data_IF_070315511658
#
_entry.id   IF_070315511658
#
_cell.length_a   1.000
_cell.length_b   1.000
_cell.length_c   1.000
_cell.angle_alpha   90.00
_cell.angle_beta   90.00
_cell.angle_gamma   90.00
#
_symmetry.space_group_name_H-M   'P 1'
#
loop_
_entity.id
_entity.type
_entity.pdbx_description
1 polymer ?
#
# COMPACT_ATOMS: atom_id res chain seq x y z
N UNK A 1 10.52 18.92 -31.72
CA UNK A 1 10.24 18.19 -32.19
C UNK A 1 9.32 17.55 -30.58
N UNK A 2 8.27 17.46 -30.41
CA UNK A 2 7.50 17.52 -29.45
C UNK A 2 7.72 15.92 -29.05
N UNK A 3 7.41 15.20 -27.39
CA UNK A 3 7.52 13.97 -27.43
C UNK A 3 6.15 13.73 -27.23
N UNK A 4 5.76 12.67 -27.87
CA UNK A 4 4.31 11.99 -28.00
C UNK A 4 4.20 11.37 -26.72
N UNK A 5 2.88 11.97 -26.20
CA UNK A 5 1.94 11.90 -25.10
C UNK A 5 1.83 10.33 -25.05
N UNK A 6 2.25 9.28 -24.55
CA UNK A 6 2.24 8.19 -23.89
C UNK A 6 1.23 7.86 -22.30
N UNK A 7 0.09 7.49 -23.18
CA UNK A 7 -0.87 6.63 -21.85
C UNK A 7 -1.84 7.55 -21.31
N UNK A 8 -2.81 8.10 -21.67
CA UNK A 8 -3.71 8.20 -20.60
C UNK A 8 -4.29 6.20 -20.21
N UNK A 9 -3.55 6.01 -19.04
CA UNK A 9 -3.86 4.45 -18.72
C UNK A 9 -5.43 4.83 -18.51
N UNK A 10 -6.34 4.05 -19.40
CA UNK A 10 -7.71 3.66 -18.74
C UNK A 10 -7.79 3.09 -17.33
N UNK A 11 -8.23 4.05 -16.73
CA UNK A 11 -7.80 3.62 -15.37
C UNK A 11 -9.28 1.94 -15.31
N UNK A 12 -8.82 1.04 -14.97
CA UNK A 12 -9.58 -0.18 -14.98
C UNK A 12 -10.60 0.08 -13.85
N UNK A 13 -11.97 -0.25 -14.51
CA UNK A 13 -13.43 -0.19 -14.05
C UNK A 13 -13.54 -1.06 -12.56
N UNK A 14 -12.37 -1.82 -12.31
CA UNK A 14 -12.28 -2.81 -11.17
C UNK A 14 -11.67 -3.06 -10.22
N UNK A 15 -11.55 -1.36 -9.48
CA UNK A 15 -10.86 -1.02 -8.18
C UNK A 15 -11.73 -1.02 -7.10
N UNK A 16 -11.96 -1.88 -6.79
CA UNK A 16 -13.49 -1.36 -5.31
C UNK A 16 -12.77 -0.58 -4.59
N UNK A 17 -12.93 0.45 -5.23
CA UNK A 17 -12.83 1.79 -3.67
C UNK A 17 -13.81 1.16 -2.41
N UNK A 18 -13.09 1.05 -1.11
CA UNK A 18 -14.46 1.21 -0.30
C UNK A 18 -15.08 2.47 -0.82
N UNK A 19 -16.37 2.64 -0.67
CA UNK A 19 -17.31 3.50 -0.88
C UNK A 19 -17.16 4.65 0.37
N UNK A 20 -16.99 5.88 0.12
CA UNK A 20 -16.89 7.00 1.52
C UNK A 20 -18.10 6.27 2.50
N UNK A 21 -18.33 6.08 3.52
CA UNK A 21 -19.37 5.49 4.19
C UNK A 21 -20.12 6.74 4.44
N UNK A 22 -21.77 6.00 3.56
CA UNK A 22 -22.73 7.16 3.49
C UNK A 22 -23.42 7.04 4.94
N UNK A 23 -23.22 8.38 5.10
CA UNK A 23 -23.88 8.97 6.41
C UNK A 23 -25.47 8.86 6.05
N UNK A 24 -26.77 8.58 7.06
CA UNK A 24 -28.32 8.78 7.14
C UNK A 24 -27.82 10.37 7.81
N UNK A 25 -29.29 10.99 7.37
CA UNK A 25 -29.63 11.81 7.15
C UNK A 25 -29.17 12.80 8.83
N UNK A 26 -29.22 12.30 9.58
CA UNK A 26 -28.67 12.17 11.15
C UNK A 26 -27.62 12.14 11.75
N UNK A 27 -26.54 11.50 10.46
CA UNK A 27 -25.18 11.41 10.71
C UNK A 27 -24.72 10.36 11.92
N UNK A 28 -25.39 9.40 11.44
CA UNK A 28 -24.91 8.16 11.78
C UNK A 28 -24.13 6.79 10.59
N UNK A 29 -23.43 5.98 10.62
CA UNK A 29 -22.74 5.66 9.47
C UNK A 29 -23.56 4.69 9.14
N UNK A 30 -23.76 4.56 8.00
CA UNK A 30 -24.48 3.40 7.37
C UNK A 30 -23.47 1.95 7.04
N UNK A 31 -23.24 0.95 8.25
CA UNK A 31 -22.51 -0.30 8.04
C UNK A 31 -23.25 -0.88 6.53
N UNK A 32 -22.18 -1.20 5.87
CA UNK A 32 -22.40 -1.89 4.82
C UNK A 32 -22.87 -3.18 4.90
N UNK A 33 -23.94 -3.76 4.29
CA UNK A 33 -25.01 -4.99 4.38
C UNK A 33 -23.78 -5.94 4.04
N UNK A 34 -24.71 -7.07 4.51
CA UNK A 34 -23.68 -8.65 4.13
C UNK A 34 -24.11 -9.17 2.63
N UNK A 35 -24.81 -8.08 1.97
CA UNK A 35 -25.55 -8.32 0.42
C UNK A 35 -24.28 -7.02 -0.26
N UNK A 36 -23.72 -5.88 0.08
CA UNK A 36 -22.75 -4.95 -0.19
C UNK A 36 -21.23 -5.73 -0.37
N UNK A 37 -20.85 -6.65 0.76
CA UNK A 37 -19.99 -7.76 0.68
C UNK A 37 -19.84 -8.90 -0.43
N UNK A 38 -20.96 -9.33 -0.31
CA UNK A 38 -21.29 -10.46 -1.96
C UNK A 38 -21.09 -9.55 -3.25
N UNK A 39 -21.52 -8.53 -3.51
CA UNK A 39 -21.12 -7.43 -4.87
C UNK A 39 -19.89 -7.17 -5.23
N UNK A 40 -19.09 -6.90 -4.10
CA UNK A 40 -17.88 -7.05 -3.61
C UNK A 40 -16.90 -8.14 -3.99
N UNK A 41 -16.95 -9.42 -3.75
CA UNK A 41 -16.74 -10.88 -4.16
C UNK A 41 -17.32 -11.05 -5.75
N UNK A 42 -18.04 -10.64 -6.30
CA UNK A 42 -18.68 -11.09 -7.67
C UNK A 42 -17.67 -9.88 -8.45
N UNK A 43 -17.30 -9.05 -8.44
CA UNK A 43 -16.34 -8.23 -9.49
C UNK A 43 -15.33 -9.45 -10.01
N UNK A 44 -14.94 -9.80 -11.03
CA UNK A 44 -13.69 -10.40 -11.82
C UNK A 44 -12.37 -10.14 -11.29
N UNK A 45 -12.12 -10.10 -9.84
CA UNK A 45 -10.93 -9.90 -9.52
C UNK A 45 -9.84 -11.07 -10.15
N UNK A 46 -8.95 -10.48 -10.92
CA UNK A 46 -7.81 -10.98 -11.81
C UNK A 46 -6.69 -12.03 -10.96
N UNK A 47 -7.58 -12.93 -11.07
CA UNK A 47 -6.74 -14.17 -9.93
C UNK A 47 -5.13 -14.33 -10.07
N UNK A 48 -4.93 -13.89 -11.41
CA UNK A 48 -3.63 -14.53 -11.88
C UNK A 48 -2.70 -13.29 -12.21
N UNK A 49 -3.24 -11.85 -11.72
CA UNK A 49 -2.06 -10.85 -11.73
C UNK A 49 -0.61 -10.77 -11.56
N UNK A 50 -0.73 -11.59 -10.49
CA UNK A 50 0.91 -11.88 -10.13
C UNK A 50 1.54 -12.63 -11.20
N UNK A 51 1.28 -12.93 -11.98
CA UNK A 51 1.91 -13.97 -12.98
C UNK A 51 2.50 -12.76 -14.16
N UNK A 52 2.47 -11.98 -14.10
CA UNK A 52 2.43 -10.72 -15.22
C UNK A 52 3.15 -9.47 -14.61
N UNK A 53 3.16 -9.55 -12.96
CA UNK A 53 3.28 -8.43 -12.69
C UNK A 53 4.80 -7.94 -11.74
N UNK A 54 4.88 -7.08 -12.11
CA UNK A 54 6.52 -6.71 -11.76
C UNK A 54 6.45 -6.53 -10.11
N UNK A 55 7.11 -7.10 -9.37
CA UNK A 55 7.43 -6.83 -7.81
C UNK A 55 8.69 -6.27 -7.69
N UNK A 56 8.71 -5.33 -6.90
CA UNK A 56 10.14 -4.10 -6.31
C UNK A 56 9.88 -4.64 -4.74
N UNK A 57 10.60 -5.52 -4.25
CA UNK A 57 10.85 -5.62 -2.69
C UNK A 57 11.91 -3.91 -2.11
N UNK A 58 10.95 -3.39 -1.46
CA UNK A 58 11.49 -2.30 -0.79
C UNK A 58 11.81 -2.43 0.57
N UNK A 59 13.06 -2.02 1.17
CA UNK A 59 13.41 -2.61 3.11
C UNK A 59 13.38 -0.91 3.00
N UNK A 60 12.02 -0.78 3.73
CA UNK A 60 11.73 0.28 4.42
C UNK A 60 13.12 1.72 5.08
N UNK A 61 13.57 0.94 5.35
CA UNK A 61 14.64 1.51 6.36
C UNK A 61 15.74 2.31 5.43
N UNK A 62 16.02 1.67 4.29
CA UNK A 62 16.79 1.88 3.39
C UNK A 62 16.63 2.31 2.24
N UNK A 63 15.49 3.24 2.13
CA UNK A 63 15.13 3.16 0.82
C UNK A 63 14.71 4.83 1.05
N UNK A 64 14.08 5.90 1.32
CA UNK A 64 13.91 7.10 1.30
C UNK A 64 14.23 7.49 3.10
N UNK A 65 14.83 8.46 3.03
CA UNK A 65 15.08 9.34 4.76
C UNK A 65 13.92 10.26 4.16
N UNK A 66 12.74 10.68 4.92
CA UNK A 66 11.91 11.69 4.80
C UNK A 66 12.32 12.88 5.74
N UNK A 67 13.06 12.72 6.83
CA UNK A 67 13.23 13.56 7.86
C UNK A 67 14.56 13.76 8.38
N UNK A 68 15.28 13.21 7.83
CA UNK A 68 17.16 13.19 7.43
C UNK A 68 17.61 12.84 8.95
N UNK A 69 17.20 11.55 9.63
CA UNK A 69 17.39 11.37 10.74
C UNK A 69 18.41 10.09 10.41
N UNK A 70 18.67 9.87 8.90
CA UNK A 70 19.56 8.65 8.67
C UNK A 70 19.06 7.30 8.45
N UNK A 71 17.18 7.32 8.51
CA UNK A 71 16.98 5.91 8.52
C UNK A 71 15.77 6.21 7.64
N UNK A 72 15.21 5.61 6.15
CA UNK A 72 13.86 5.89 5.49
C UNK A 72 12.75 5.36 6.79
N UNK A 73 12.01 6.07 5.92
CA UNK A 73 10.61 5.61 6.58
C UNK A 73 9.18 5.78 5.73
N UNK A 74 8.19 5.21 6.01
CA UNK A 74 7.07 5.26 5.12
C UNK A 74 6.73 6.59 4.72
N UNK A 75 6.67 7.45 5.39
CA UNK A 75 6.64 9.15 4.56
C UNK A 75 7.70 8.92 3.26
N UNK A 76 8.74 8.71 3.53
CA UNK A 76 10.09 8.74 2.51
C UNK A 76 9.64 7.99 1.34
N UNK A 77 9.09 6.94 1.30
CA UNK A 77 8.59 5.55 0.48
C UNK A 77 7.45 6.14 -0.02
N UNK A 78 6.13 6.51 0.83
CA UNK A 78 5.44 7.62 0.12
C UNK A 78 6.14 8.53 -1.06
N UNK A 79 6.91 9.18 -0.69
CA UNK A 79 6.89 10.66 -1.45
C UNK A 79 7.78 10.00 -2.66
N UNK A 80 8.15 8.53 -2.85
CA UNK A 80 9.18 7.70 -4.53
C UNK A 80 8.15 7.04 -5.27
N UNK A 81 6.64 6.80 -4.34
CA UNK A 81 5.92 6.14 -5.42
C UNK A 81 6.03 6.62 -6.77
N UNK A 82 5.74 7.99 -7.12
CA UNK A 82 5.73 8.81 -8.26
C UNK A 82 6.81 7.86 -9.73
N UNK A 83 8.28 7.85 -8.57
CA UNK A 83 9.22 7.46 -9.61
C UNK A 83 9.17 5.69 -9.33
N UNK A 84 8.58 5.42 -8.78
CA UNK A 84 8.40 3.55 -8.57
C UNK A 84 7.09 2.98 -9.89
N UNK A 85 5.99 4.44 -9.88
CA UNK A 85 5.21 4.12 -11.06
C UNK A 85 5.50 4.38 -12.34
N UNK A 86 6.70 5.31 -12.36
CA UNK A 86 7.53 5.66 -13.58
C UNK A 86 8.40 4.12 -13.98
N UNK A 87 9.10 3.67 -13.28
CA UNK A 87 9.76 2.47 -13.33
C UNK A 87 8.88 0.92 -13.48
N UNK A 88 7.85 1.37 -13.51
CA UNK A 88 6.75 0.18 -14.03
C UNK A 88 6.12 -0.57 -13.09
N UNK A 89 6.36 -0.52 -11.60
CA UNK A 89 6.29 -1.05 -10.56
C UNK A 89 4.80 -1.47 -10.21
N UNK A 90 4.46 -3.01 -10.74
CA UNK A 90 3.02 -3.19 -10.08
C UNK A 90 2.66 -3.42 -8.68
N UNK A 91 3.89 -3.94 -7.95
CA UNK A 91 3.44 -4.60 -6.45
C UNK A 91 4.96 -3.99 -5.96
N UNK A 92 4.49 -3.85 -4.92
CA UNK A 92 5.11 -3.43 -3.38
C UNK A 92 5.34 -4.40 -2.33
N UNK A 93 6.54 -5.25 -2.58
CA UNK A 93 6.51 -6.08 -1.57
C UNK A 93 7.59 -5.29 -0.29
N UNK A 94 6.81 -5.28 1.40
CA UNK A 94 7.68 -4.79 2.21
C UNK A 94 7.85 -5.71 3.16
N UNK A 95 8.99 -6.37 3.31
CA UNK A 95 9.97 -7.20 4.50
C UNK A 95 9.19 -6.21 5.69
N UNK A 96 9.23 -6.78 7.10
CA UNK A 96 8.39 -6.28 7.78
C UNK A 96 9.13 -5.12 8.41
N UNK A 97 7.87 -4.20 8.79
CA UNK A 97 8.13 -2.84 9.51
C UNK A 97 7.39 -2.88 10.56
N UNK A 98 7.11 -3.63 11.26
CA UNK A 98 6.42 -3.64 12.68
C UNK A 98 7.62 -3.39 13.64
N UNK A 99 6.73 -3.04 14.80
CA UNK A 99 7.86 -2.93 16.05
C UNK A 99 8.61 -4.40 16.40
N UNK A 100 9.75 -4.33 16.72
CA UNK A 100 10.55 -4.70 16.86
C UNK A 100 12.35 -4.52 17.32
N UNK A 101 12.79 -5.63 17.82
CA UNK A 101 14.22 -4.78 18.10
C UNK A 101 15.43 -4.66 17.39
N UNK A 102 15.39 -5.38 16.11
CA UNK A 102 15.74 -5.15 14.79
C UNK A 102 17.44 -6.34 15.01
N UNK A 103 17.39 -6.69 15.95
CA UNK A 103 17.98 -8.28 16.33
C UNK A 103 18.04 -9.16 14.55
N UNK A 104 16.84 -9.13 14.04
CA UNK A 104 16.73 -10.11 13.02
C UNK A 104 16.14 -9.14 12.13
N UNK A 105 16.55 -7.97 11.69
CA UNK A 105 16.25 -7.25 10.14
C UNK A 105 15.06 -6.96 10.38
N UNK A 106 14.46 -6.68 11.67
CA UNK A 106 12.83 -7.11 11.77
C UNK A 106 11.86 -7.92 11.91
N UNK A 107 12.78 -9.30 11.26
CA UNK A 107 11.57 -10.47 11.63
C UNK A 107 11.39 -11.03 12.76
N UNK A 108 11.81 -10.04 14.09
CA UNK A 108 11.93 -10.85 15.31
C UNK A 108 10.87 -9.79 16.07
N UNK A 109 9.45 -9.57 15.33
CA UNK A 109 8.47 -8.63 15.48
C UNK A 109 7.74 -8.64 17.02
N UNK A 110 7.71 -7.45 17.47
CA UNK A 110 7.14 -7.50 18.59
C UNK A 110 5.60 -7.52 19.12
N UNK A 111 5.32 -6.83 17.90
CA UNK A 111 3.32 -6.47 17.65
C UNK A 111 3.44 -6.33 16.47
N UNK A 112 2.34 -7.26 15.77
CA UNK A 112 2.22 -6.54 14.19
C UNK A 112 0.74 -5.87 14.13
N UNK A 113 0.72 -5.13 14.91
CA UNK A 113 -0.11 -3.98 15.15
C UNK A 113 0.75 -2.51 15.01
N UNK A 114 1.51 -2.71 15.25
CA UNK A 114 1.91 -1.40 15.58
C UNK A 114 3.38 -0.90 14.64
N UNK A 115 3.77 0.16 14.01
CA UNK A 115 4.87 0.11 13.10
C UNK A 115 6.15 0.44 13.78
N UNK A 116 7.24 -0.09 13.93
CA UNK A 116 8.45 0.31 14.67
C UNK A 116 8.36 1.93 14.35
N UNK A 117 8.78 2.88 15.38
CA UNK A 117 8.59 4.21 15.76
C UNK A 117 9.27 4.88 14.26
N UNK A 118 10.65 4.66 14.69
CA UNK A 118 11.69 4.51 13.06
C UNK A 118 11.40 4.57 11.52
N UNK A 119 10.06 3.93 11.58
CA UNK A 119 9.56 4.03 10.34
C UNK A 119 8.74 4.50 10.05
N UNK A 120 7.60 5.63 11.08
CA UNK A 120 7.25 6.09 11.42
C UNK A 120 5.47 5.41 12.32
N UNK A 121 4.56 5.60 11.72
CA UNK A 121 2.83 5.55 12.30
C UNK A 121 2.11 4.35 11.52
N UNK A 122 1.41 3.80 11.95
CA UNK A 122 -0.24 3.11 11.49
C UNK A 122 -0.57 3.83 10.25
N UNK A 123 -0.59 5.67 10.54
CA UNK A 123 -1.18 6.35 9.73
C UNK A 123 -0.46 7.08 8.70
N UNK A 124 1.07 6.45 8.86
CA UNK A 124 1.27 7.07 7.82
C UNK A 124 1.73 6.06 6.79
N UNK A 125 1.60 4.68 7.72
CA UNK A 125 1.12 3.36 6.61
C UNK A 125 -0.14 3.22 6.01
N UNK A 126 -1.03 3.63 6.30
CA UNK A 126 -2.51 3.64 5.69
C UNK A 126 -2.73 5.16 4.69
N UNK A 127 -1.90 5.88 4.81
CA UNK A 127 -1.95 7.24 3.37
C UNK A 127 -0.73 6.69 2.51
N UNK A 128 0.40 6.05 3.05
CA UNK A 128 1.11 4.56 1.81
C UNK A 128 0.31 3.88 0.92
N UNK A 129 -0.44 3.23 1.71
CA UNK A 129 -1.59 2.25 1.15
C UNK A 129 -2.50 2.95 0.50
N UNK A 130 -2.77 3.95 0.58
CA UNK A 130 -3.73 4.63 -0.29
C UNK A 130 -2.96 5.25 -1.49
N UNK A 131 -2.11 6.16 -1.51
CA UNK A 131 -1.00 6.50 -2.27
C UNK A 131 -0.84 5.65 -3.37
N UNK A 132 -0.07 4.04 -3.22
CA UNK A 132 0.22 3.03 -3.91
C UNK A 132 -1.17 2.81 -4.29
N UNK A 133 -1.99 2.41 -3.87
CA UNK A 133 -3.29 2.40 -4.51
C UNK A 133 -3.95 3.08 -5.34
N UNK A 134 -3.94 4.56 -5.57
CA UNK A 134 -3.98 5.42 -6.51
C UNK A 134 -3.05 5.17 -7.65
N UNK A 135 -2.78 4.87 -7.62
CA UNK A 135 -1.69 4.31 -8.94
C UNK A 135 -1.50 3.67 -9.34
N UNK A 136 -2.39 2.44 -8.99
CA UNK A 136 -2.69 1.36 -9.06
C UNK A 136 -1.45 -0.19 -9.37
N UNK A 137 -0.87 0.51 -8.18
CA UNK A 137 0.24 -0.46 -7.43
C UNK A 137 -0.08 -1.20 -5.86
N UNK A 138 0.24 -2.65 -5.78
CA UNK A 138 -0.46 -3.33 -4.96
C UNK A 138 0.80 -3.27 -3.94
N UNK A 139 0.30 -3.52 -2.73
CA UNK A 139 0.78 -3.51 -1.71
C UNK A 139 0.82 -5.21 -0.97
N UNK A 140 1.96 -5.96 -0.65
CA UNK A 140 2.27 -7.06 -0.07
C UNK A 140 3.32 -6.81 0.93
N UNK A 141 2.89 -7.35 2.42
CA UNK A 141 3.78 -7.61 3.63
C UNK A 141 4.06 -9.14 3.97
N UNK A 142 5.44 -8.91 3.97
CA UNK A 142 5.56 -10.23 4.93
C UNK A 142 4.36 -10.60 6.44
N UNK A 143 4.25 -11.91 6.59
CA UNK A 143 3.51 -12.31 7.82
C UNK A 143 4.25 -13.64 8.66
N UNK A 144 5.28 -13.33 9.46
CA UNK A 144 6.01 -14.31 9.89
C UNK A 144 5.08 -14.75 11.03
N UNK A 145 4.97 -16.35 10.98
CA UNK A 145 4.53 -17.09 12.00
C UNK A 145 5.44 -18.02 12.89
N UNK A 146 5.31 -17.36 14.10
CA UNK A 146 6.06 -17.82 15.13
C UNK A 146 5.46 -19.74 15.86
#
# INVERSE_FOLDING_TARGET
>A
MAPTSRHQADLHPSDPRPAEPELTDDGHVIEPSADDYRHASELEIDREWYKSAVFYEVLVRAFNDSDGNGTGDLRGLTEKLDYLEWLGVDCLWLPPFYDSPLRDGGYDIRDFRTVLPEFGTVDDFVEFLDQAHKRGMRVITDLVKI
#
